data_IF_369758917005
#
_entry.id   IF_369758917005
#
_cell.length_a   1.000
_cell.length_b   1.000
_cell.length_c   1.000
_cell.angle_alpha   90.00
_cell.angle_beta   90.00
_cell.angle_gamma   90.00
#
_symmetry.space_group_name_H-M   'P 1'
#
loop_
_entity.id
_entity.type
_entity.pdbx_description
1 polymer ?
#
# COMPACT_ATOMS: atom_id res chain seq x y z
N UNK A 1 20.52 -6.63 13.06
CA UNK A 1 20.84 -6.14 11.85
C UNK A 1 19.64 -5.79 11.39
N UNK A 2 19.45 -4.47 10.67
CA UNK A 2 18.54 -3.91 10.12
C UNK A 2 18.67 -4.68 8.27
N UNK A 3 17.77 -5.04 7.87
CA UNK A 3 18.27 -5.29 6.23
C UNK A 3 16.96 -4.31 5.28
N UNK A 4 17.43 -3.96 4.25
CA UNK A 4 16.43 -3.20 3.76
C UNK A 4 16.58 -3.90 2.15
N UNK A 5 14.83 -3.96 2.13
CA UNK A 5 15.10 -4.49 0.75
C UNK A 5 14.09 -3.39 -0.65
N UNK A 6 14.91 -2.94 -1.70
CA UNK A 6 13.55 -2.60 -2.92
C UNK A 6 12.61 -3.61 -3.15
N UNK A 7 11.06 -3.26 -2.85
CA UNK A 7 10.15 -4.21 -3.47
C UNK A 7 9.85 -3.24 -5.19
N UNK A 8 9.96 -4.05 -6.11
CA UNK A 8 9.64 -3.69 -7.21
C UNK A 8 8.08 -4.64 -7.50
N UNK A 9 7.41 -4.03 -7.82
CA UNK A 9 6.15 -4.45 -8.28
C UNK A 9 5.87 -4.25 -9.51
N UNK A 10 5.29 -4.97 -10.27
CA UNK A 10 5.10 -4.87 -12.04
C UNK A 10 3.63 -5.64 -12.06
N UNK A 11 2.48 -4.75 -12.48
CA UNK A 11 1.29 -4.96 -12.87
C UNK A 11 1.01 -5.52 -14.27
N UNK A 12 0.40 -6.96 -14.14
CA UNK A 12 0.07 -7.80 -15.05
C UNK A 12 -1.46 -7.76 -15.32
N UNK A 13 -2.13 -7.03 -14.73
CA UNK A 13 -3.84 -6.57 -14.83
C UNK A 13 -4.21 -5.42 -14.29
N UNK A 14 -5.40 -4.78 -14.74
CA UNK A 14 -5.42 -3.50 -14.62
C UNK A 14 -5.51 -3.29 -12.74
N UNK A 15 -5.06 -2.20 -12.19
CA UNK A 15 -5.23 -2.58 -10.87
C UNK A 15 -6.28 -1.24 -10.79
N UNK A 16 -7.46 -1.60 -9.97
CA UNK A 16 -8.50 -0.24 -9.40
C UNK A 16 -8.73 -1.03 -7.91
N UNK A 17 -8.43 0.70 -7.26
CA UNK A 17 -9.27 0.75 -5.96
C UNK A 17 -9.41 2.02 -6.19
N UNK A 18 -10.22 2.72 -5.42
CA UNK A 18 -11.63 4.39 -5.06
C UNK A 18 -10.47 5.04 -4.22
N UNK A 19 -9.51 5.68 -4.31
CA UNK A 19 -8.51 7.21 -4.29
C UNK A 19 -9.19 7.90 -4.15
N UNK A 20 -10.23 8.62 -5.54
CA UNK A 20 -10.74 9.41 -5.02
C UNK A 20 -12.49 9.03 -5.86
N UNK A 21 -12.96 9.92 -5.62
CA UNK A 21 -14.41 9.68 -6.32
C UNK A 21 -15.18 10.64 -5.96
N UNK A 22 -15.58 10.94 -7.89
CA UNK A 22 -15.94 12.42 -8.60
C UNK A 22 -17.39 12.33 -9.37
N UNK A 23 -18.45 11.97 -8.59
CA UNK A 23 -19.73 11.48 -8.94
C UNK A 23 -19.85 10.18 -9.53
N UNK A 24 -19.44 10.12 -11.28
CA UNK A 24 -19.45 8.69 -11.41
C UNK A 24 -18.06 7.95 -11.48
N UNK A 25 -17.21 9.36 -11.65
CA UNK A 25 -15.88 8.41 -11.97
C UNK A 25 -15.02 8.43 -10.65
N UNK A 26 -14.52 6.71 -11.20
CA UNK A 26 -13.86 6.48 -9.55
C UNK A 26 -12.11 6.30 -10.16
N UNK A 27 -11.53 7.05 -9.51
CA UNK A 27 -9.66 7.15 -9.76
C UNK A 27 -8.88 6.73 -8.67
N UNK A 28 -8.29 5.77 -9.54
CA UNK A 28 -6.95 5.31 -8.49
C UNK A 28 -5.79 6.14 -9.09
N UNK A 29 -5.31 6.66 -7.69
CA UNK A 29 -3.70 7.45 -7.93
C UNK A 29 -3.35 6.18 -8.01
N UNK A 30 -1.65 6.63 -8.88
CA UNK A 30 -0.37 6.10 -8.66
C UNK A 30 0.37 5.76 -7.24
N UNK A 31 -0.41 5.48 -6.21
CA UNK A 31 0.42 5.48 -4.94
C UNK A 31 -0.29 3.71 -4.21
N UNK A 32 0.01 2.68 -3.66
CA UNK A 32 -0.21 1.77 -3.20
C UNK A 32 -0.14 2.15 -1.82
N UNK A 33 -1.20 1.86 -0.98
CA UNK A 33 -0.76 2.27 0.80
C UNK A 33 -0.11 0.95 0.88
N UNK A 34 0.18 0.93 2.42
CA UNK A 34 1.39 0.49 2.85
C UNK A 34 1.05 -0.96 3.66
N UNK A 35 -0.48 -0.58 4.43
CA UNK A 35 -1.24 -1.71 4.71
C UNK A 35 -1.87 -2.48 3.82
N UNK A 36 -2.61 -2.27 2.43
CA UNK A 36 -2.80 -2.92 1.34
C UNK A 36 -1.55 -4.06 1.29
N UNK A 37 -0.11 -2.99 0.71
CA UNK A 37 0.84 -4.11 0.99
C UNK A 37 1.19 -5.10 1.72
N UNK A 38 1.25 -4.67 2.76
CA UNK A 38 1.22 -5.80 3.97
C UNK A 38 0.50 -7.31 3.87
N UNK A 39 -0.56 -7.01 3.15
CA UNK A 39 -1.76 -8.44 3.00
C UNK A 39 -1.30 -8.91 1.46
N UNK A 40 -1.24 -8.35 0.60
CA UNK A 40 -0.79 -8.64 -0.70
C UNK A 40 0.17 -9.19 -0.42
N UNK A 41 1.87 -8.59 0.05
CA UNK A 41 2.75 -10.03 0.47
C UNK A 41 2.75 -10.85 1.04
N UNK A 42 1.43 -11.50 1.97
CA UNK A 42 1.59 -12.20 2.66
C UNK A 42 2.37 -12.41 3.97
N UNK A 43 2.41 -10.94 4.39
CA UNK A 43 3.20 -10.64 5.35
C UNK A 43 2.28 -10.55 6.42
N UNK A 44 0.75 -10.65 6.63
CA UNK A 44 0.00 -10.33 7.90
C UNK A 44 -0.53 -12.14 8.17
N UNK A 45 -0.49 -12.27 9.38
CA UNK A 45 -1.11 -13.92 9.63
C UNK A 45 -0.53 -15.21 8.77
N UNK A 46 0.94 -14.92 8.91
CA UNK A 46 2.04 -15.53 8.71
C UNK A 46 2.69 -16.40 9.26
N UNK A 47 2.49 -17.79 9.36
CA UNK A 47 3.26 -18.69 10.15
C UNK A 47 5.08 -18.81 9.42
N UNK A 48 5.44 -18.10 8.40
CA UNK A 48 6.45 -18.01 7.90
C UNK A 48 7.13 -17.09 8.57
N UNK A 49 6.47 -16.08 8.61
CA UNK A 49 6.96 -14.56 9.05
C UNK A 49 6.63 -14.44 10.60
N UNK A 50 6.02 -15.52 11.19
CA UNK A 50 5.98 -15.27 12.77
C UNK A 50 5.20 -14.50 13.12
N UNK A 51 3.71 -13.78 12.52
CA UNK A 51 3.27 -12.56 12.29
C UNK A 51 1.81 -13.19 12.44
N UNK A 52 1.69 -14.64 12.92
CA UNK A 52 0.49 -14.95 13.11
C UNK A 52 -0.28 -14.29 14.20
N UNK A 53 -1.99 -14.12 13.95
CA UNK A 53 -2.88 -13.70 15.05
C UNK A 53 -3.87 -14.28 15.63
N UNK A 54 -4.13 -14.03 17.02
CA UNK A 54 -5.08 -14.86 17.71
C UNK A 54 -6.02 -14.92 16.70
N UNK A 55 -6.95 -15.77 16.99
CA UNK A 55 -8.24 -16.91 16.38
C UNK A 55 -9.01 -15.62 16.17
N UNK A 56 -9.63 -14.62 16.76
CA UNK A 56 -10.99 -13.75 17.28
C UNK A 56 -10.14 -12.87 15.76
N UNK A 57 -9.24 -12.49 15.14
CA UNK A 57 -8.89 -11.49 14.80
C UNK A 57 -8.13 -12.40 12.90
N UNK A 58 -7.90 -13.81 13.04
CA UNK A 58 -7.66 -14.44 11.99
C UNK A 58 -7.74 -13.48 10.56
N UNK A 59 -6.66 -13.60 9.82
CA UNK A 59 -7.03 -13.44 8.43
C UNK A 59 -7.90 -13.90 7.82
N UNK A 60 -9.02 -13.56 7.21
CA UNK A 60 -9.89 -14.17 5.96
C UNK A 60 -10.51 -13.21 4.88
N UNK A 61 -10.22 -14.29 4.02
CA UNK A 61 -10.35 -13.92 2.63
C UNK A 61 -12.13 -13.06 2.95
N UNK A 62 -13.04 -14.05 3.19
CA UNK A 62 -14.42 -13.35 3.82
C UNK A 62 -15.00 -13.02 4.98
N UNK A 63 -14.84 -11.77 5.04
CA UNK A 63 -15.64 -10.96 6.36
C UNK A 63 -16.83 -10.91 5.96
N UNK A 64 -17.45 -10.60 7.21
CA UNK A 64 -19.24 -10.15 6.82
C UNK A 64 -19.40 -8.79 7.19
N UNK A 65 -18.80 -8.46 8.32
CA UNK A 65 -19.15 -6.97 8.68
C UNK A 65 -18.01 -6.44 8.14
N UNK A 66 -17.02 -6.86 7.04
CA UNK A 66 -16.02 -5.64 6.33
C UNK A 66 -15.86 -4.84 7.25
N UNK A 67 -15.09 -4.90 7.99
CA UNK A 67 -14.39 -4.13 9.36
C UNK A 67 -13.29 -4.61 9.22
N UNK A 68 -11.64 -3.92 8.95
CA UNK A 68 -10.53 -4.32 8.98
C UNK A 68 -10.01 -4.43 10.28
N UNK A 69 -9.01 -5.52 10.41
CA UNK A 69 -8.70 -5.49 12.22
C UNK A 69 -7.00 -4.75 11.99
N UNK A 70 -6.72 -3.93 11.58
CA UNK A 70 -5.34 -3.36 11.00
C UNK A 70 -4.87 -3.17 12.57
N UNK A 71 -4.56 -2.80 13.38
CA UNK A 71 -4.45 -2.71 14.57
C UNK A 71 -3.39 -4.20 15.24
N UNK A 72 -4.95 -5.07 15.28
CA UNK A 72 -4.13 -6.10 15.53
C UNK A 72 -3.16 -6.81 14.57
N UNK A 73 -3.46 -6.60 13.48
CA UNK A 73 -2.68 -7.75 12.32
C UNK A 73 -1.27 -6.87 12.40
N UNK A 74 -1.30 -5.51 12.13
CA UNK A 74 -0.02 -4.45 11.88
C UNK A 74 0.87 -4.88 13.24
N UNK A 75 0.60 -5.20 14.19
CA UNK A 75 1.49 -4.29 15.17
C UNK A 75 2.17 -6.28 15.62
N UNK A 76 1.24 -7.24 14.92
CA UNK A 76 2.67 -8.43 15.23
C UNK A 76 3.55 -8.47 14.19
N UNK A 77 3.79 -7.62 12.91
CA UNK A 77 4.62 -6.78 12.18
C UNK A 77 5.75 -6.48 12.73
N UNK A 78 4.89 -5.26 13.72
CA UNK A 78 5.86 -4.46 14.85
C UNK A 78 6.98 -5.59 15.33
N UNK A 79 6.47 -6.29 16.22
CA UNK A 79 7.15 -7.22 17.06
C UNK A 79 8.27 -8.41 15.96
N UNK A 80 7.67 -8.50 14.56
CA UNK A 80 8.07 -9.30 13.63
C UNK A 80 9.89 -8.66 13.32
N UNK A 81 9.86 -7.25 13.86
CA UNK A 81 10.65 -5.82 12.83
C UNK A 81 10.79 -5.72 11.43
N UNK A 82 9.49 -6.04 11.01
CA UNK A 82 9.04 -5.88 9.62
C UNK A 82 8.20 -4.47 9.46
N UNK A 83 8.85 -3.59 8.62
CA UNK A 83 7.85 -2.56 8.24
C UNK A 83 7.97 -2.48 6.62
N UNK A 84 7.06 -2.19 5.79
CA UNK A 84 6.78 -1.70 4.33
C UNK A 84 6.07 -0.09 4.25
N UNK A 85 7.11 0.52 3.45
CA UNK A 85 6.71 1.57 2.62
C UNK A 85 5.47 1.62 1.92
N UNK A 86 4.45 2.81 1.88
CA UNK A 86 3.67 2.66 0.65
C UNK A 86 4.37 2.39 -0.90
N UNK A 87 4.22 2.27 -1.61
CA UNK A 87 4.35 2.42 -3.04
C UNK A 87 4.25 3.53 -3.66
N UNK A 88 5.18 4.04 -4.53
CA UNK A 88 5.23 4.92 -5.63
C UNK A 88 4.89 4.40 -7.34
N UNK A 89 4.30 4.74 -7.82
CA UNK A 89 4.96 4.42 -9.48
C UNK A 89 5.96 5.13 -9.99
N UNK A 90 7.17 3.92 -9.94
CA UNK A 90 8.09 4.70 -10.91
C UNK A 90 7.83 4.99 -12.30
N UNK A 91 6.71 4.00 -13.07
CA UNK A 91 6.03 4.46 -14.19
C UNK A 91 4.42 3.97 -14.21
N UNK A 92 3.75 4.38 -14.95
CA UNK A 92 2.25 4.12 -14.63
C UNK A 92 1.43 4.62 -16.33
N UNK A 93 1.00 4.06 -16.80
CA UNK A 93 -0.31 4.55 -17.68
C UNK A 93 -1.91 4.27 -17.33
N UNK A 94 -2.44 5.24 -17.16
CA UNK A 94 -3.82 4.99 -16.89
C UNK A 94 -5.08 4.58 -18.20
N UNK A 95 -5.83 3.67 -17.80
CA UNK A 95 -6.83 3.24 -18.58
C UNK A 95 -8.33 4.04 -18.02
N UNK A 96 -8.99 4.19 -19.37
CA UNK A 96 -10.86 4.59 -18.24
C UNK A 96 -11.46 3.42 -19.08
N UNK A 97 -12.06 2.82 -18.03
CA UNK A 97 -13.12 1.88 -18.38
C UNK A 97 -14.39 2.84 -18.17
N UNK A 98 -15.47 2.29 -18.83
CA UNK A 98 -16.79 2.64 -18.39
C UNK A 98 -17.21 1.06 -18.34
N UNK A 99 -18.24 0.53 -17.17
CA UNK A 99 -18.95 -0.03 -16.80
C UNK A 99 -20.24 0.52 -16.88
N UNK A 100 -21.22 -0.30 -16.79
CA UNK A 100 -22.82 -0.32 -17.14
C UNK A 100 -23.54 -1.69 -16.76
N UNK A 101 -24.11 -1.71 -15.41
CA UNK A 101 -25.01 -2.58 -15.31
C UNK A 101 -26.33 -2.24 -15.89
N UNK A 102 -26.23 -3.37 -17.09
CA UNK A 102 -27.50 -3.28 -17.52
C UNK A 102 -28.33 -5.17 -17.19
N UNK A 103 -29.87 -4.84 -17.39
CA UNK A 103 -30.17 -5.71 -17.05
C UNK A 103 -30.13 -6.74 -18.70
N UNK A 104 -29.83 -8.09 -18.21
CA UNK A 104 -29.58 -9.05 -19.70
C UNK A 104 -30.69 -9.62 -19.96
N UNK A 105 -32.05 -9.53 -19.55
CA UNK A 105 -33.06 -9.75 -20.30
C UNK A 105 -33.25 -8.71 -21.59
N UNK A 106 -34.30 -9.67 -22.27
CA UNK A 106 -34.03 -9.17 -23.73
C UNK A 106 -35.23 -8.32 -24.43
N UNK A 107 -36.20 -8.43 -22.84
CA UNK A 107 -37.50 -7.20 -22.98
C UNK A 107 -37.09 -6.87 -21.31
N UNK A 108 -37.09 -5.46 -21.64
CA UNK A 108 -36.88 -4.54 -19.86
C UNK A 108 -38.06 -3.56 -20.25
N UNK A 109 -39.27 -3.58 -19.52
CA UNK A 109 -40.25 -2.76 -19.25
C UNK A 109 -39.42 -2.01 -18.11
N UNK A 110 -38.82 -0.31 -18.09
CA UNK A 110 -38.61 0.72 -17.76
C UNK A 110 -39.90 0.66 -16.15
N UNK A 111 -38.96 0.08 -15.24
CA UNK A 111 -39.31 0.24 -14.14
C UNK A 111 -38.72 0.85 -13.27
N UNK A 112 -39.42 1.79 -11.94
CA UNK A 112 -38.18 2.39 -11.53
C UNK A 112 -37.67 1.72 -10.12
N UNK A 113 -36.18 1.83 -10.35
CA UNK A 113 -35.77 1.23 -9.55
C UNK A 113 -35.65 1.41 -7.68
N UNK A 114 -36.06 -0.34 -6.98
CA UNK A 114 -36.22 0.23 -5.88
C UNK A 114 -35.14 0.08 -5.06
N UNK A 115 -33.86 -0.55 -5.60
CA UNK A 115 -33.06 -0.27 -4.72
C UNK A 115 -31.33 0.47 -5.61
N UNK A 116 -30.57 1.37 -4.19
CA UNK A 116 -30.08 2.07 -5.25
C UNK A 116 -28.16 1.03 -5.29
N UNK A 117 -28.75 0.56 -6.72
CA UNK A 117 -27.80 -0.15 -7.24
C UNK A 117 -27.14 0.68 -8.26
N UNK A 118 -25.99 0.99 -8.40
CA UNK A 118 -24.70 1.51 -9.27
C UNK A 118 -25.68 1.59 -10.51
N UNK A 119 -25.82 1.80 -11.09
CA UNK A 119 -26.51 1.98 -12.88
C UNK A 119 -24.81 2.16 -13.98
N UNK A 120 -24.27 2.73 -14.01
CA UNK A 120 -23.08 3.10 -14.73
C UNK A 120 -22.12 3.75 -13.78
N UNK A 121 -20.67 3.81 -14.28
CA UNK A 121 -19.92 4.50 -13.63
C UNK A 121 -18.84 4.55 -15.18
N UNK A 122 -17.62 5.12 -14.42
CA UNK A 122 -16.32 4.99 -14.95
C UNK A 122 -15.22 4.76 -14.04
N UNK A 123 -14.06 4.10 -14.26
CA UNK A 123 -12.87 3.52 -13.65
C UNK A 123 -11.56 3.88 -14.29
N UNK A 124 -11.02 4.97 -13.62
CA UNK A 124 -9.88 5.81 -14.11
C UNK A 124 -8.94 4.84 -13.08
N UNK A 125 -8.15 3.55 -14.11
CA UNK A 125 -7.67 2.50 -13.05
C UNK A 125 -5.97 2.52 -13.75
N UNK A 126 -4.88 1.72 -13.07
CA UNK A 126 -3.79 2.28 -13.62
C UNK A 126 -3.77 0.49 -14.39
N UNK A 127 -2.96 0.97 -15.07
CA UNK A 127 -2.96 -0.03 -16.57
C UNK A 127 -1.52 -0.97 -16.30
N UNK A 128 -2.06 -2.14 -17.12
CA UNK A 128 -0.51 -3.14 -17.21
C UNK A 128 0.96 -2.33 -17.03
N UNK A 129 1.55 -3.39 -16.99
CA UNK A 129 3.21 -3.16 -17.35
C UNK A 129 3.93 -1.98 -16.47
N UNK A 130 2.64 -0.92 -15.72
CA UNK A 130 2.92 -0.20 -14.36
C UNK A 130 3.51 -0.96 -13.66
N UNK A 131 4.90 0.17 -13.19
CA UNK A 131 6.01 -0.28 -12.01
C UNK A 131 5.87 0.24 -11.05
N UNK A 132 5.34 -0.30 -9.77
CA UNK A 132 5.85 0.23 -8.16
C UNK A 132 6.99 -0.13 -7.60
N UNK A 133 7.38 1.15 -7.00
CA UNK A 133 8.59 0.52 -6.03
C UNK A 133 8.01 1.27 -4.47
N UNK A 134 8.58 0.09 -3.26
CA UNK A 134 8.34 0.75 -1.69
C UNK A 134 9.81 -0.50 -1.13
N UNK A 135 9.52 -0.29 -0.02
CA UNK A 135 11.07 -0.72 0.82
C UNK A 135 10.11 -1.17 1.80
N UNK A 136 11.47 -2.46 1.76
CA UNK A 136 10.86 -2.93 3.82
C UNK A 136 11.99 -3.37 3.97
N UNK A 137 12.02 -2.46 5.17
CA UNK A 137 12.81 -2.35 6.98
C UNK A 137 12.58 -4.09 7.24
N UNK A 138 13.39 -4.85 7.61
CA UNK A 138 13.14 -6.02 8.29
C UNK A 138 14.29 -6.19 9.40
N UNK A 139 14.24 -6.91 10.59
CA UNK A 139 15.48 -7.40 11.12
C UNK A 139 16.07 -8.78 10.87
N UNK A 140 14.92 -9.63 9.71
CA UNK A 140 15.18 -10.84 9.85
C UNK A 140 15.72 -11.26 7.95
N UNK A 141 15.70 -12.11 7.37
CA UNK A 141 15.83 -12.42 6.25
C UNK A 141 14.58 -12.74 5.74
N UNK A 142 13.76 -11.67 4.57
CA UNK A 142 12.40 -12.20 3.99
C UNK A 142 12.35 -12.89 2.81
N UNK A 143 11.87 -13.88 2.74
CA UNK A 143 10.97 -14.66 1.27
C UNK A 143 9.54 -13.98 1.02
N UNK A 144 9.54 -13.55 -0.19
CA UNK A 144 7.61 -12.55 -0.11
C UNK A 144 7.54 -13.91 -1.62
N UNK A 145 5.94 -13.80 -2.13
CA UNK A 145 5.72 -14.94 -3.04
C UNK A 145 5.97 -13.68 -4.35
N UNK A 146 6.23 -14.50 -5.40
CA UNK A 146 6.93 -14.34 -6.54
C UNK A 146 5.40 -13.45 -7.36
N UNK A 147 4.33 -13.32 -7.06
CA UNK A 147 2.65 -13.37 -7.76
C UNK A 147 2.08 -12.94 -6.34
N UNK A 148 1.31 -11.73 -6.28
CA UNK A 148 0.54 -11.22 -5.31
C UNK A 148 -0.74 -10.59 -6.26
N UNK A 149 -2.15 -10.32 -5.13
CA UNK A 149 -3.28 -9.92 -5.63
C UNK A 149 -3.29 -8.51 -5.31
N UNK A 150 -4.15 -7.93 -6.15
CA UNK A 150 -4.00 -6.30 -5.16
C UNK A 150 -5.16 -5.39 -5.75
N UNK A 151 -5.53 -4.58 -5.13
CA UNK A 151 -6.94 -3.36 -5.24
C UNK A 151 -8.15 -4.32 -5.82
N UNK A 152 -9.01 -3.83 -5.59
CA UNK A 152 -10.41 -4.20 -5.48
C UNK A 152 -10.57 -5.10 -6.29
N UNK A 153 -10.29 -5.38 -7.51
CA UNK A 153 -10.04 -6.47 -8.45
C UNK A 153 -9.39 -7.63 -8.31
N UNK A 154 -8.51 -7.81 -7.20
CA UNK A 154 -7.54 -8.65 -7.32
C UNK A 154 -6.85 -8.76 -8.43
N UNK A 155 -6.05 -7.41 -8.83
CA UNK A 155 -5.10 -7.32 -10.19
C UNK A 155 -4.40 -8.31 -9.44
N UNK A 156 -3.38 -8.71 -10.44
CA UNK A 156 -2.46 -10.02 -10.61
C UNK A 156 -0.62 -8.71 -10.97
N UNK A 157 -0.19 -8.91 -9.64
CA UNK A 157 1.09 -8.44 -10.08
C UNK A 157 2.57 -9.20 -9.59
N UNK A 158 3.88 -9.43 -10.36
CA UNK A 158 4.78 -9.74 -10.00
C UNK A 158 5.85 -9.01 -9.10
N UNK A 159 6.67 -9.79 -8.21
CA UNK A 159 7.17 -8.96 -7.25
C UNK A 159 8.61 -9.72 -7.16
N UNK A 160 9.45 -8.34 -7.53
CA UNK A 160 11.49 -8.59 -7.30
C UNK A 160 11.58 -7.50 -6.40
N UNK A 161 12.21 -8.92 -5.27
CA UNK A 161 13.14 -8.16 -4.38
C UNK A 161 14.00 -8.20 -4.21
N UNK A 162 15.44 -7.25 -4.08
CA UNK A 162 16.35 -6.56 -3.85
C UNK A 162 16.56 -6.12 -2.82
N UNK A 163 17.62 -7.42 -2.14
CA UNK A 163 18.30 -6.62 -0.77
C UNK A 163 19.55 -5.30 -1.35
N UNK A 164 19.44 -4.41 -0.38
CA UNK A 164 20.10 -3.13 -0.58
C UNK A 164 21.83 -3.81 0.00
N UNK A 165 22.60 -3.02 -0.28
CA UNK A 165 24.23 -2.90 0.53
C UNK A 165 23.18 -2.59 2.01
N UNK A 166 24.56 -2.69 2.81
CA UNK A 166 24.44 -2.58 4.48
C UNK A 166 23.72 -0.84 4.42
N UNK A 167 22.66 -0.60 5.02
CA UNK A 167 22.67 0.70 5.20
C UNK A 167 23.46 1.31 6.56
N UNK A 168 23.73 2.82 6.18
CA UNK A 168 24.40 3.72 6.88
C UNK A 168 23.19 4.20 7.82
N UNK A 169 23.45 4.04 9.37
CA UNK A 169 22.72 4.75 10.23
C UNK A 169 23.23 6.25 10.30
N UNK A 170 22.36 7.11 9.98
CA UNK A 170 22.33 8.65 10.36
C UNK A 170 21.98 8.80 10.92
N UNK A 171 22.16 9.22 12.79
CA UNK A 171 21.50 10.10 13.52
C UNK A 171 21.29 11.60 13.34
N UNK A 172 20.16 12.24 14.45
CA UNK A 172 19.27 13.39 14.54
C UNK A 172 19.99 14.23 13.34
N UNK A 173 19.27 13.89 12.31
CA UNK A 173 19.62 14.92 11.04
C UNK A 173 18.68 15.32 9.95
N UNK A 174 18.81 16.64 9.30
CA UNK A 174 17.88 16.86 8.17
C UNK A 174 17.86 16.06 7.07
N UNK A 175 16.76 15.52 6.47
CA UNK A 175 16.83 14.89 5.21
C UNK A 175 15.42 15.00 4.37
N UNK A 176 15.55 14.89 3.21
CA UNK A 176 13.82 14.66 2.71
C UNK A 176 14.05 13.35 1.87
N UNK A 177 12.66 13.10 2.43
CA UNK A 177 12.37 11.47 1.48
C UNK A 177 11.32 12.31 0.38
N UNK A 178 11.36 11.69 -0.81
CA UNK A 178 10.55 12.02 -2.04
C UNK A 178 9.68 10.52 -2.40
N UNK A 179 9.23 9.81 -1.19
CA UNK A 179 8.66 8.77 -0.81
C UNK A 179 7.46 9.36 -0.47
N UNK A 180 6.05 8.36 -0.52
CA UNK A 180 5.32 8.66 0.44
C UNK A 180 5.20 7.43 1.40
N UNK A 181 4.76 7.82 2.52
CA UNK A 181 4.79 7.66 4.04
C UNK A 181 3.39 7.67 4.97
N UNK A 182 3.18 6.96 5.23
CA UNK A 182 2.13 6.94 6.41
C UNK A 182 2.54 7.80 7.35
N UNK A 183 2.06 8.99 7.41
CA UNK A 183 2.15 10.25 8.59
C UNK A 183 1.90 9.44 10.19
N UNK A 184 1.28 8.87 10.01
CA UNK A 184 1.34 8.48 12.10
C UNK A 184 2.01 7.39 11.70
N UNK A 185 3.12 6.45 10.77
CA UNK A 185 4.22 5.75 11.44
C UNK A 185 5.33 6.55 11.23
N UNK A 186 5.84 8.21 10.90
CA UNK A 186 6.45 8.94 11.03
C UNK A 186 6.47 9.79 12.09
N UNK A 187 5.43 10.12 12.42
CA UNK A 187 5.70 11.86 13.40
C UNK A 187 5.81 11.15 14.40
N UNK A 188 5.75 10.07 14.82
CA UNK A 188 6.27 9.46 16.66
C UNK A 188 7.86 9.83 16.44
N UNK A 189 8.38 8.97 15.51
CA UNK A 189 10.22 9.33 15.49
C UNK A 189 10.44 10.43 15.09
N UNK A 190 9.76 10.99 14.29
CA UNK A 190 10.39 12.22 13.44
C UNK A 190 9.83 13.51 13.21
N UNK A 191 9.97 14.20 13.49
CA UNK A 191 9.81 15.88 13.28
C UNK A 191 9.53 16.36 11.93
N UNK A 192 8.30 16.10 11.39
CA UNK A 192 8.16 16.87 10.44
C UNK A 192 8.42 18.07 10.31
N UNK A 193 8.63 18.49 8.89
CA UNK A 193 9.01 20.17 8.94
C UNK A 193 8.12 20.59 7.79
N UNK A 194 8.22 20.28 6.62
CA UNK A 194 7.54 20.32 5.63
C UNK A 194 7.01 18.80 4.49
N UNK A 195 5.67 18.67 4.11
CA UNK A 195 5.28 17.75 3.41
C UNK A 195 4.42 17.93 2.29
N UNK A 196 3.69 17.25 1.34
CA UNK A 196 2.75 17.49 0.33
C UNK A 196 1.45 16.06 0.60
N UNK A 197 0.28 16.42 0.60
CA UNK A 197 -0.66 15.43 0.85
C UNK A 197 -1.32 14.82 -0.39
N UNK A 198 -0.80 13.35 -0.23
CA UNK A 198 -1.98 12.10 -0.98
C UNK A 198 -3.05 12.06 -0.29
N UNK A 199 -4.61 12.15 -0.45
CA UNK A 199 -5.54 12.22 -0.16
C UNK A 199 -5.78 10.73 -0.43
N UNK A 200 -6.22 10.05 0.48
CA UNK A 200 -6.69 8.54 0.45
C UNK A 200 -7.26 7.99 1.58
N UNK A 201 -8.02 6.76 1.50
CA UNK A 201 -8.36 5.93 2.63
C UNK A 201 -6.87 4.87 2.49
N UNK A 202 -6.84 4.30 4.12
CA UNK A 202 -7.53 4.63 5.02
C UNK A 202 -6.56 5.42 5.96
N UNK A 203 -5.74 6.50 5.47
CA UNK A 203 -5.02 7.22 6.34
C UNK A 203 -4.41 8.12 5.00
N UNK A 204 -4.62 9.63 4.95
CA UNK A 204 -4.02 10.08 3.82
C UNK A 204 -2.63 9.97 3.95
N UNK A 205 -1.28 9.65 3.04
CA UNK A 205 -0.23 9.62 3.24
C UNK A 205 0.61 11.03 2.88
N UNK A 206 1.95 11.07 2.83
CA UNK A 206 2.20 12.59 3.02
C UNK A 206 3.99 12.50 1.74
N UNK A 207 4.43 13.02 1.04
CA UNK A 207 5.14 13.08 -0.02
C UNK A 207 5.62 13.83 0.19
N UNK A 208 7.21 13.79 -0.47
CA UNK A 208 8.06 15.08 -0.94
C UNK A 208 8.07 15.82 0.57
N UNK A 209 8.21 14.48 1.98
CA UNK A 209 8.50 15.18 3.28
C UNK A 209 9.97 15.43 3.66
N UNK A 210 10.61 16.42 4.40
CA UNK A 210 10.90 17.04 4.91
C UNK A 210 11.19 16.46 6.53
N UNK A 211 11.97 16.08 6.47
CA UNK A 211 12.16 15.60 8.16
C UNK A 211 13.11 15.68 9.07
N UNK A 212 13.41 15.68 10.16
CA UNK A 212 14.25 15.78 11.13
C UNK A 212 14.01 14.34 12.04
N UNK A 213 15.19 13.93 11.98
CA UNK A 213 15.46 12.38 12.63
C UNK A 213 16.43 11.04 12.15
N UNK A 214 16.18 10.26 12.61
CA UNK A 214 17.61 8.93 12.43
C UNK A 214 16.69 8.67 11.07
N UNK A 215 18.10 8.15 10.17
CA UNK A 215 17.62 7.96 8.81
C UNK A 215 18.72 6.69 8.41
N UNK A 216 18.13 5.62 7.71
CA UNK A 216 19.17 4.83 6.71
C UNK A 216 19.36 5.67 5.70
N UNK A 217 20.54 5.71 5.30
CA UNK A 217 21.25 6.28 3.92
C UNK A 217 21.59 5.05 3.21
N UNK A 218 21.20 4.69 1.99
CA UNK A 218 21.48 3.83 1.30
C UNK A 218 23.21 4.21 0.29
N UNK A 219 23.94 3.24 0.31
CA UNK A 219 24.99 3.30 0.00
C UNK A 219 25.20 4.23 -1.31
N UNK A 220 23.98 4.63 -2.45
CA UNK A 220 24.22 4.94 -3.57
C UNK A 220 24.34 6.76 -3.15
N UNK A 221 24.31 7.05 -1.88
CA UNK A 221 24.33 8.10 -1.11
C UNK A 221 22.65 9.01 -1.70
N UNK A 222 21.70 8.02 -2.42
CA UNK A 222 20.26 8.85 -3.70
C UNK A 222 19.62 9.19 -2.58
N UNK A 223 19.49 8.13 -1.14
CA UNK A 223 17.83 8.12 -0.87
C UNK A 223 18.43 7.78 0.93
N UNK A 224 17.41 8.33 1.20
CA UNK A 224 17.30 8.35 2.80
C UNK A 224 16.10 7.86 3.44
N UNK A 225 15.79 6.75 3.90
CA UNK A 225 14.84 6.45 4.68
C UNK A 225 14.48 7.03 6.15
N UNK A 226 13.30 6.93 6.83
CA UNK A 226 13.55 7.32 8.22
C UNK A 226 13.50 5.97 9.04
N UNK A 227 14.72 5.80 9.80
CA UNK A 227 15.01 4.85 10.60
C UNK A 227 14.03 4.18 12.09
N UNK A 228 13.45 3.20 12.15
CA UNK A 228 12.99 3.05 13.32
C UNK A 228 11.35 3.02 13.10
N UNK A 229 10.91 2.70 11.52
CA UNK A 229 9.39 2.99 11.52
C UNK A 229 8.58 2.01 11.81
N UNK A 230 7.42 2.13 12.71
CA UNK A 230 6.46 1.14 13.42
C UNK A 230 5.47 1.42 12.56
N UNK A 231 4.02 0.43 12.51
CA UNK A 231 2.57 0.98 12.64
C UNK A 231 2.49 1.49 13.64
N UNK A 232 1.86 2.04 13.45
CA UNK A 232 0.70 2.92 14.57
C UNK A 232 -0.83 3.27 14.26
N UNK A 233 -1.51 3.31 15.08
CA UNK A 233 -3.27 3.69 15.17
C UNK A 233 -3.76 4.51 15.86
N UNK A 234 -2.75 4.96 16.60
CA UNK A 234 -3.30 6.19 17.59
C UNK A 234 -2.28 7.35 17.92
#
# INVERSE_FOLDING_TARGET
>A
MTIIYRCQLELHDNLYFATREIGRLYETEPVIHNYALCYALGLVDSDRHGTCVDSESEYRYFCSTQVPSYEAHLTRLNEAGIYVTPARALRHAAVLHTWKYADNRYHVEMKKTQKNIPSFGRAKEIAPESQFECFIIAQKALSLPRWIRLGKWSSKASVVLQQLPEPQLKRASNFTVPLPLNPLDVMFGHRVLSFDTINMPPVSLIQNSRLYGDCYVMAEGSLCLPAQMEYRFR
#
